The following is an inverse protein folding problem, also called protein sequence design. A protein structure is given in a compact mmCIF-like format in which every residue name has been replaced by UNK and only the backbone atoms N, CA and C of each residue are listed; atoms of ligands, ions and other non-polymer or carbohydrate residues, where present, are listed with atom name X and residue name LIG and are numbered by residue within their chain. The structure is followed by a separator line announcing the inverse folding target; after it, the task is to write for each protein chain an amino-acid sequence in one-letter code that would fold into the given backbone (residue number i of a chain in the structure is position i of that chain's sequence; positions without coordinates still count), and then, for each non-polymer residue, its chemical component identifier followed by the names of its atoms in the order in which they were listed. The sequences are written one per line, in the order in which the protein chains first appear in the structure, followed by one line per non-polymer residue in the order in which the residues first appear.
data_IF_943365410213
#
_entry.id   IF_943365410213
#
_cell.length_a   1.000
_cell.length_b   1.000
_cell.length_c   1.000
_cell.angle_alpha   90.00
_cell.angle_beta   90.00
_cell.angle_gamma   90.00
#
_symmetry.space_group_name_H-M   'P 1'
#
loop_
_entity.id
_entity.type
_entity.pdbx_description
1 polymer ?
#
# COMPACT_ATOMS: atom_id res chain seq x y z
N UNK A 1 127.51 -28.90 -54.71
CA UNK A 1 125.92 -28.53 -55.11
C UNK A 1 124.84 -29.59 -54.35
N UNK A 2 124.13 -28.87 -53.86
CA UNK A 2 122.91 -29.68 -53.13
C UNK A 2 122.22 -30.52 -54.48
N UNK A 3 122.15 -32.40 -54.67
CA UNK A 3 121.03 -32.52 -55.30
C UNK A 3 120.08 -32.48 -55.69
N UNK A 4 119.58 -32.68 -56.85
CA UNK A 4 118.16 -32.04 -57.48
C UNK A 4 117.21 -32.30 -56.40
N UNK A 5 116.88 -33.81 -56.21
CA UNK A 5 115.92 -34.22 -54.83
C UNK A 5 115.86 -32.83 -54.20
N UNK A 6 117.18 -32.66 -52.96
CA UNK A 6 117.13 -31.35 -51.74
C UNK A 6 116.79 -30.34 -52.51
N UNK A 7 116.57 -30.11 -53.53
CA UNK A 7 116.55 -28.82 -54.00
C UNK A 7 114.69 -28.69 -54.23
N UNK A 8 114.62 -29.94 -55.03
CA UNK A 8 112.93 -29.75 -54.87
C UNK A 8 112.11 -30.47 -53.63
N UNK A 9 112.76 -30.80 -52.46
CA UNK A 9 111.99 -31.03 -51.13
C UNK A 9 112.04 -29.75 -50.51
N UNK A 10 113.35 -29.00 -50.51
CA UNK A 10 113.07 -27.42 -50.32
C UNK A 10 111.93 -26.77 -50.83
N UNK A 11 111.67 -26.50 -51.97
CA UNK A 11 110.88 -25.73 -52.60
C UNK A 11 109.32 -26.41 -52.12
N UNK A 12 109.25 -27.56 -51.95
CA UNK A 12 108.11 -28.20 -51.06
C UNK A 12 107.82 -28.43 -50.16
N UNK A 13 108.50 -27.78 -49.33
CA UNK A 13 108.58 -27.49 -47.68
C UNK A 13 108.08 -25.94 -47.70
N UNK A 14 108.72 -24.93 -48.23
CA UNK A 14 108.91 -23.73 -48.77
C UNK A 14 107.02 -23.41 -49.28
N UNK A 15 106.84 -24.34 -50.13
CA UNK A 15 105.30 -24.31 -50.26
C UNK A 15 104.46 -24.39 -48.81
N UNK A 16 104.48 -25.39 -48.83
CA UNK A 16 103.41 -25.76 -47.34
C UNK A 16 103.87 -24.70 -46.22
N UNK A 17 104.90 -24.47 -46.02
CA UNK A 17 105.01 -23.20 -44.57
C UNK A 17 104.23 -21.99 -45.21
N UNK A 18 104.48 -21.46 -46.50
CA UNK A 18 103.77 -20.07 -47.06
C UNK A 18 102.25 -20.57 -47.11
N UNK A 19 101.72 -21.72 -47.77
CA UNK A 19 100.47 -22.00 -47.37
C UNK A 19 99.66 -22.20 -45.85
N UNK A 20 100.54 -22.53 -45.03
CA UNK A 20 100.84 -22.60 -43.72
C UNK A 20 99.96 -21.23 -43.37
N UNK A 21 101.27 -20.17 -43.26
CA UNK A 21 101.00 -19.08 -43.00
C UNK A 21 99.82 -18.22 -43.36
N UNK A 22 99.62 -18.63 -44.99
CA UNK A 22 98.54 -17.87 -45.52
C UNK A 22 96.98 -18.55 -45.09
N UNK A 23 96.81 -19.48 -44.40
CA UNK A 23 95.72 -19.87 -43.76
C UNK A 23 95.70 -19.56 -42.29
N UNK A 24 96.55 -19.45 -41.85
CA UNK A 24 96.58 -19.17 -40.17
C UNK A 24 96.73 -17.30 -40.20
N UNK A 25 97.04 -16.53 -41.14
CA UNK A 25 96.39 -14.97 -41.69
C UNK A 25 95.04 -15.18 -42.05
N UNK A 26 94.65 -15.89 -43.05
CA UNK A 26 93.24 -15.76 -43.32
C UNK A 26 92.10 -16.54 -42.34
N UNK A 27 92.67 -17.45 -40.87
CA UNK A 27 91.77 -17.67 -39.70
C UNK A 27 91.91 -16.85 -38.34
N UNK A 28 92.95 -16.53 -38.32
CA UNK A 28 93.30 -14.94 -37.86
C UNK A 28 92.82 -13.74 -38.01
N UNK A 29 92.65 -13.32 -39.33
CA UNK A 29 91.62 -12.54 -40.02
C UNK A 29 90.14 -12.71 -39.46
N UNK A 30 89.83 -14.10 -39.35
CA UNK A 30 88.18 -14.50 -39.43
C UNK A 30 87.91 -14.56 -38.10
N UNK A 31 89.25 -14.66 -37.16
CA UNK A 31 88.36 -14.30 -35.58
C UNK A 31 88.67 -12.95 -35.16
N UNK A 32 89.40 -12.44 -35.60
CA UNK A 32 89.39 -10.88 -35.62
C UNK A 32 88.15 -10.37 -35.99
N UNK A 33 87.67 -10.64 -37.24
CA UNK A 33 86.18 -9.97 -37.76
C UNK A 33 84.88 -10.87 -37.06
N UNK A 34 84.95 -11.34 -36.13
CA UNK A 34 84.08 -12.50 -35.45
C UNK A 34 84.29 -11.64 -33.87
N UNK A 35 85.49 -11.65 -33.78
CA UNK A 35 85.20 -11.14 -32.14
C UNK A 35 85.22 -9.01 -32.10
N UNK A 36 85.32 -8.93 -33.17
CA UNK A 36 84.73 -7.35 -33.30
C UNK A 36 83.36 -7.06 -33.38
N UNK A 37 82.54 -8.54 -34.28
CA UNK A 37 81.18 -8.24 -34.81
C UNK A 37 80.29 -8.64 -33.21
N UNK A 38 81.09 -9.53 -32.74
CA UNK A 38 80.18 -9.80 -31.65
C UNK A 38 80.69 -9.16 -29.77
N UNK A 39 81.60 -8.60 -29.80
CA UNK A 39 81.98 -7.23 -28.98
C UNK A 39 81.21 -5.96 -29.24
N UNK A 40 80.71 -5.78 -31.05
CA UNK A 40 79.72 -4.70 -31.09
C UNK A 40 78.28 -5.06 -31.06
N UNK A 41 78.03 -6.24 -31.11
CA UNK A 41 76.18 -7.02 -30.72
C UNK A 41 76.11 -6.75 -29.44
N UNK A 42 77.32 -7.06 -28.23
CA UNK A 42 77.09 -7.03 -27.28
C UNK A 42 76.70 -5.39 -26.65
N UNK A 43 77.55 -4.72 -27.29
CA UNK A 43 77.50 -3.21 -26.49
C UNK A 43 75.76 -2.81 -27.20
N UNK A 44 75.35 -3.51 -28.29
CA UNK A 44 74.08 -2.59 -28.72
C UNK A 44 72.88 -3.25 -28.01
N UNK A 45 73.18 -4.80 -27.48
CA UNK A 45 72.11 -5.49 -26.97
C UNK A 45 72.39 -4.83 -25.14
N UNK A 46 73.71 -4.40 -24.71
CA UNK A 46 73.36 -3.70 -23.47
C UNK A 46 72.94 -2.22 -23.52
N UNK A 47 72.91 -1.69 -24.72
CA UNK A 47 72.34 -0.19 -24.95
C UNK A 47 70.62 -0.74 -25.03
N UNK A 48 70.13 -1.76 -25.86
CA UNK A 48 68.87 -2.01 -26.12
C UNK A 48 67.91 -2.60 -24.63
N UNK A 49 68.77 -3.22 -23.36
CA UNK A 49 68.44 -3.91 -22.47
C UNK A 49 68.21 -2.64 -21.23
N UNK A 50 69.27 -1.33 -21.62
CA UNK A 50 69.40 -0.29 -20.48
C UNK A 50 67.70 0.63 -21.11
N UNK A 51 67.55 0.54 -22.62
CA UNK A 51 66.93 1.53 -22.65
C UNK A 51 65.47 0.91 -22.42
N UNK A 52 64.93 -0.50 -22.70
CA UNK A 52 64.22 -0.96 -22.71
C UNK A 52 63.32 -1.12 -21.05
N UNK A 53 64.69 -1.47 -20.31
CA UNK A 53 64.50 -1.33 -18.57
C UNK A 53 64.22 -0.25 -18.22
N UNK A 54 64.96 1.09 -18.89
CA UNK A 54 63.87 2.40 -18.44
C UNK A 54 62.74 2.40 -18.81
N UNK A 55 61.97 2.45 -19.97
CA UNK A 55 60.98 2.00 -20.33
C UNK A 55 60.15 1.88 -19.60
N UNK A 56 59.87 0.38 -19.21
CA UNK A 56 59.44 -0.85 -18.54
C UNK A 56 59.45 0.41 -16.81
N UNK A 57 60.23 1.20 -16.47
CA UNK A 57 60.17 1.76 -15.11
C UNK A 57 59.41 3.09 -15.27
N UNK A 58 59.38 3.85 -16.05
CA UNK A 58 58.49 5.24 -17.14
C UNK A 58 56.84 4.31 -16.94
N UNK A 59 56.58 3.19 -17.57
CA UNK A 59 55.38 2.45 -18.13
C UNK A 59 55.26 2.31 -16.78
N UNK A 60 55.64 1.54 -15.99
CA UNK A 60 54.84 1.42 -14.63
C UNK A 60 54.82 2.16 -13.48
N UNK A 61 55.60 3.04 -13.43
CA UNK A 61 55.19 4.80 -13.10
C UNK A 61 53.97 5.19 -13.89
N UNK A 62 54.19 5.44 -14.69
CA UNK A 62 52.90 6.05 -15.78
C UNK A 62 51.54 5.44 -15.03
N UNK A 63 51.40 3.69 -14.80
CA UNK A 63 50.30 2.70 -14.74
C UNK A 63 49.57 3.19 -13.15
N UNK A 64 50.92 3.41 -12.69
CA UNK A 64 50.63 3.32 -11.00
C UNK A 64 49.40 4.96 -11.21
N UNK A 65 49.84 6.22 -11.60
CA UNK A 65 50.05 7.16 -11.91
C UNK A 65 47.84 7.17 -11.78
N UNK A 66 48.36 6.95 -13.20
CA UNK A 66 46.42 6.43 -14.06
C UNK A 66 45.55 5.60 -12.64
N UNK A 67 46.35 4.73 -11.76
CA UNK A 67 45.41 3.88 -11.10
C UNK A 67 44.82 4.88 -10.13
N UNK A 68 45.89 5.36 -9.82
CA UNK A 68 45.06 6.04 -8.83
C UNK A 68 44.39 7.36 -9.00
N UNK A 69 44.86 7.94 -10.83
CA UNK A 69 43.61 9.27 -10.58
C UNK A 69 42.18 8.77 -11.44
N UNK A 70 42.41 7.22 -11.67
CA UNK A 70 41.04 6.79 -12.07
C UNK A 70 40.46 6.28 -10.93
N UNK A 71 40.89 6.72 -9.21
CA UNK A 71 40.15 5.93 -8.07
C UNK A 71 40.17 4.55 -7.82
N UNK A 72 41.06 3.74 -8.91
CA UNK A 72 41.19 2.03 -8.42
C UNK A 72 42.36 1.69 -7.81
N UNK A 73 43.13 2.48 -7.12
CA UNK A 73 43.78 2.43 -5.88
C UNK A 73 43.63 3.77 -5.12
N UNK A 74 43.52 3.23 -3.31
CA UNK A 74 43.57 4.24 -2.50
C UNK A 74 44.67 5.03 -2.21
N UNK A 75 44.49 6.11 -2.75
CA UNK A 75 45.85 7.33 -2.58
C UNK A 75 45.44 8.30 -1.76
N UNK A 76 45.75 8.67 -0.40
CA UNK A 76 45.56 9.86 0.32
C UNK A 76 45.88 10.74 -1.04
N UNK A 77 46.28 11.37 -1.84
CA UNK A 77 46.29 12.06 -2.64
C UNK A 77 44.96 12.37 -3.53
N UNK A 78 44.30 11.64 -3.77
CA UNK A 78 43.32 11.34 -4.66
C UNK A 78 42.36 11.97 -3.90
N UNK A 79 41.56 12.90 -5.15
CA UNK A 79 40.60 13.80 -4.41
C UNK A 79 38.83 13.80 -4.81
N UNK A 80 38.94 12.67 -5.64
CA UNK A 80 37.38 11.72 -6.32
C UNK A 80 37.12 10.97 -5.07
N UNK A 81 35.86 10.55 -5.31
CA UNK A 81 35.20 9.07 -5.12
C UNK A 81 35.89 8.15 -5.75
N UNK A 82 36.42 7.26 -4.77
CA UNK A 82 37.01 5.59 -5.54
C UNK A 82 35.83 4.56 -6.79
N UNK A 83 36.48 3.95 -7.01
CA UNK A 83 35.32 2.86 -7.67
C UNK A 83 34.75 2.01 -6.04
N UNK A 84 35.19 1.89 -5.27
CA UNK A 84 34.67 1.13 -4.21
C UNK A 84 33.64 2.15 -3.62
N UNK A 85 33.74 4.12 -3.54
CA UNK A 85 32.98 4.45 -3.00
C UNK A 85 31.34 4.11 -3.76
N UNK A 86 31.59 4.63 -5.66
CA UNK A 86 30.60 4.84 -6.03
C UNK A 86 29.69 3.46 -5.92
N UNK A 87 30.40 2.13 -5.90
CA UNK A 87 29.69 0.81 -5.50
C UNK A 87 29.24 0.72 -4.22
N UNK A 88 29.35 0.99 -3.05
CA UNK A 88 28.92 1.27 -2.19
C UNK A 88 27.66 2.10 -2.05
N UNK A 89 27.51 3.70 -2.53
CA UNK A 89 27.03 4.37 -2.81
C UNK A 89 25.64 3.71 -3.71
N UNK A 90 25.88 3.16 -4.75
CA UNK A 90 24.97 2.47 -5.43
C UNK A 90 24.49 1.39 -5.09
N UNK A 91 25.10 0.68 -3.92
CA UNK A 91 24.24 -0.52 -2.86
C UNK A 91 23.65 0.63 -2.13
N UNK A 92 24.20 1.23 -1.57
CA UNK A 92 22.81 2.25 -0.53
C UNK A 92 21.51 2.66 -1.60
N UNK A 93 21.74 2.99 -2.03
CA UNK A 93 20.59 3.08 -3.34
C UNK A 93 20.29 2.26 -3.48
N UNK A 94 20.21 1.17 -3.84
CA UNK A 94 19.67 0.04 -4.36
C UNK A 94 18.07 -0.74 -3.15
N UNK A 95 19.08 -0.45 -2.31
CA UNK A 95 18.80 -0.65 -0.99
C UNK A 95 17.49 0.08 -0.38
N UNK A 96 17.73 1.44 -0.33
CA UNK A 96 17.36 2.51 -0.50
C UNK A 96 15.56 2.30 -1.20
N UNK A 97 15.81 1.57 -2.78
CA UNK A 97 15.07 1.45 -3.46
C UNK A 97 13.85 0.34 -3.30
N UNK A 98 14.59 -0.88 -2.55
CA UNK A 98 13.92 -2.02 -1.96
C UNK A 98 13.08 -1.37 -1.13
N UNK A 99 13.60 -0.57 -0.17
CA UNK A 99 12.28 -0.04 0.67
C UNK A 99 11.55 0.64 0.50
N UNK A 100 11.66 1.71 -0.51
CA UNK A 100 10.38 2.30 -1.01
C UNK A 100 9.69 1.41 -1.94
N UNK A 101 9.78 0.56 -2.41
CA UNK A 101 8.99 -0.26 -3.33
C UNK A 101 8.13 -1.31 -1.80
N UNK A 102 8.77 -2.01 -0.71
CA UNK A 102 7.85 -1.87 0.29
C UNK A 102 6.77 -1.35 0.84
N UNK A 103 7.52 -0.04 1.21
CA UNK A 103 6.58 1.10 1.67
C UNK A 103 5.63 1.24 0.30
N UNK A 104 6.21 1.29 -0.36
CA UNK A 104 5.01 2.07 -1.77
C UNK A 104 3.27 0.97 -1.66
N UNK A 105 4.25 -0.36 -2.15
CA UNK A 105 3.14 -2.07 -1.84
C UNK A 105 2.40 -1.90 -0.69
N UNK A 106 2.47 -1.13 0.78
CA UNK A 106 2.14 -1.52 1.90
C UNK A 106 0.68 -0.32 1.85
N UNK A 107 1.42 1.18 0.96
CA UNK A 107 0.56 2.33 1.02
C UNK A 107 -0.56 1.94 0.14
N UNK A 108 -0.46 1.15 -0.74
CA UNK A 108 -1.25 0.59 -2.00
C UNK A 108 -2.59 -0.10 -1.95
N UNK A 109 -1.68 -1.31 -0.74
CA UNK A 109 -2.75 -1.76 -0.39
C UNK A 109 -4.00 -1.24 0.74
N UNK A 110 -3.14 0.04 1.83
CA UNK A 110 -3.89 1.15 2.62
C UNK A 110 -5.11 1.44 1.27
N UNK A 111 -4.69 2.06 0.40
CA UNK A 111 -5.22 2.59 -0.57
C UNK A 111 -6.95 2.30 -0.75
N UNK A 112 -6.31 0.59 -1.45
CA UNK A 112 -7.19 -0.11 -1.73
C UNK A 112 -8.67 -0.63 -0.74
N UNK A 113 -7.98 -0.83 0.59
CA UNK A 113 -8.69 -1.07 1.46
C UNK A 113 -9.34 0.05 1.64
N UNK A 114 -8.65 0.91 1.91
CA UNK A 114 -10.03 2.47 2.17
C UNK A 114 -10.69 2.93 1.17
N UNK A 115 -10.27 2.52 -0.29
CA UNK A 115 -11.57 2.60 -1.66
C UNK A 115 -12.63 1.56 -1.21
N UNK A 116 -12.30 0.29 -0.64
CA UNK A 116 -13.40 -0.52 -0.52
C UNK A 116 -14.31 -0.23 0.52
N UNK A 117 -13.81 0.22 1.67
CA UNK A 117 -14.81 0.81 2.66
C UNK A 117 -15.10 2.73 2.61
N UNK A 118 -15.02 3.19 1.66
CA UNK A 118 -15.05 4.44 0.71
C UNK A 118 -16.79 3.72 0.07
N UNK A 119 -16.47 2.74 -0.87
CA UNK A 119 -17.61 2.48 -1.72
C UNK A 119 -18.72 1.72 -0.90
N UNK A 120 -18.21 1.08 0.29
CA UNK A 120 -19.24 0.35 1.30
C UNK A 120 -20.19 1.46 2.13
N UNK A 121 -19.41 2.75 2.59
CA UNK A 121 -20.03 3.83 3.18
C UNK A 121 -21.15 4.43 2.48
N UNK A 122 -20.63 4.69 0.95
CA UNK A 122 -21.80 5.19 0.16
C UNK A 122 -22.46 4.45 -0.54
N UNK A 123 -22.78 2.99 -0.69
CA UNK A 123 -23.36 2.28 -0.64
C UNK A 123 -24.61 2.31 0.80
N UNK A 124 -24.31 2.21 2.01
CA UNK A 124 -25.05 2.37 3.63
C UNK A 124 -25.62 3.71 3.13
N UNK A 125 -24.94 4.84 2.95
CA UNK A 125 -25.37 6.13 3.00
C UNK A 125 -27.07 6.26 1.91
N UNK A 126 -26.41 5.49 0.90
CA UNK A 126 -27.49 5.46 -0.30
C UNK A 126 -28.51 4.66 0.06
N UNK A 127 -28.48 3.54 1.04
CA UNK A 127 -29.49 2.77 1.42
C UNK A 127 -30.00 3.71 2.36
N UNK A 128 -29.90 4.35 3.10
CA UNK A 128 -30.43 5.22 4.49
C UNK A 128 -31.15 6.43 3.69
N UNK A 129 -30.40 7.50 2.37
CA UNK A 129 -31.31 8.06 1.98
C UNK A 129 -32.79 7.73 1.51
N UNK A 130 -32.23 6.64 1.08
CA UNK A 130 -33.78 5.73 0.36
C UNK A 130 -34.90 5.76 1.28
N UNK A 131 -34.30 4.58 2.49
CA UNK A 131 -35.15 4.54 3.83
C UNK A 131 -35.78 5.86 4.19
N UNK A 132 -35.04 6.98 4.27
CA UNK A 132 -35.54 8.24 4.64
C UNK A 132 -36.37 8.84 3.88
N UNK A 133 -36.07 8.50 2.48
CA UNK A 133 -37.79 9.52 1.52
C UNK A 133 -38.76 8.23 1.44
N UNK A 134 -39.01 7.47 2.19
CA UNK A 134 -40.04 6.23 2.19
C UNK A 134 -40.72 6.85 3.29
N UNK A 135 -39.71 6.86 4.44
CA UNK A 135 -39.92 7.76 6.04
C UNK A 135 -40.71 8.85 5.74
N UNK A 136 -40.53 9.89 4.90
CA UNK A 136 -41.27 10.96 4.55
C UNK A 136 -42.34 11.44 4.05
N UNK A 137 -42.39 10.58 2.74
CA UNK A 137 -43.72 10.00 2.27
C UNK A 137 -44.72 9.56 3.01
N UNK A 138 -44.57 8.47 3.67
CA UNK A 138 -45.69 7.90 4.85
C UNK A 138 -45.89 8.78 6.01
N UNK A 139 -45.00 10.31 6.21
CA UNK A 139 -45.31 10.66 6.97
C UNK A 139 -46.62 12.29 6.82
N UNK A 140 -45.93 12.39 5.04
CA UNK A 140 -46.89 13.02 4.21
C UNK A 140 -48.20 12.43 4.05
N UNK A 141 -48.09 11.25 3.39
CA UNK A 141 -49.86 10.91 3.84
C UNK A 141 -50.10 10.30 5.20
N UNK A 142 -50.06 10.06 5.81
CA UNK A 142 -50.66 10.12 7.38
C UNK A 142 -50.75 11.66 7.38
N UNK A 143 -50.18 12.90 7.64
CA UNK A 143 -50.57 14.12 7.53
C UNK A 143 -52.24 14.23 7.15
N UNK A 144 -51.71 13.86 5.63
CA UNK A 144 -52.87 14.30 4.91
C UNK A 144 -54.03 13.20 5.24
N UNK A 145 -53.95 12.67 5.51
CA UNK A 145 -54.84 11.50 6.52
C UNK A 145 -55.76 12.66 7.59
N UNK A 146 -54.63 12.99 8.65
CA UNK A 146 -54.89 13.15 9.96
C UNK A 146 -55.78 14.78 9.87
N UNK A 147 -55.15 15.25 8.56
CA UNK A 147 -55.94 16.87 8.32
C UNK A 147 -57.45 16.45 7.60
N UNK A 148 -57.59 15.54 6.92
CA UNK A 148 -58.66 14.73 6.54
C UNK A 148 -59.57 14.56 7.56
N UNK A 149 -59.25 13.49 8.21
CA UNK A 149 -60.25 13.25 9.78
C UNK A 149 -60.60 14.01 10.29
N UNK A 150 -59.44 15.36 10.75
CA UNK A 150 -59.33 16.47 11.24
C UNK A 150 -61.12 16.93 10.80
N UNK A 151 -60.91 17.86 9.67
CA UNK A 151 -62.08 17.97 9.24
C UNK A 151 -63.63 17.51 9.09
N UNK A 152 -63.33 15.88 8.84
CA UNK A 152 -64.79 15.57 9.15
C UNK A 152 -65.22 15.20 10.13
N UNK A 153 -63.60 15.60 11.46
CA UNK A 153 -64.90 15.40 12.75
C UNK A 153 -65.51 16.88 13.09
N UNK A 154 -64.45 17.64 12.56
CA UNK A 154 -65.05 19.23 12.59
C UNK A 154 -66.59 19.02 12.34
N UNK A 155 -66.78 18.70 10.98
CA UNK A 155 -68.54 18.60 10.08
C UNK A 155 -69.32 17.75 10.99
N UNK A 156 -68.93 16.50 11.43
CA UNK A 156 -69.63 15.89 12.69
C UNK A 156 -70.05 16.45 13.56
N UNK A 157 -69.12 17.37 14.70
CA UNK A 157 -69.01 17.87 15.26
C UNK A 157 -70.50 19.23 15.07
N UNK A 158 -70.31 20.02 14.19
CA UNK A 158 -71.07 20.81 13.74
C UNK A 158 -72.74 20.50 13.05
N UNK A 159 -72.25 19.15 13.04
CA UNK A 159 -73.88 18.68 12.76
C UNK A 159 -74.75 18.45 13.40
N UNK A 160 -73.69 18.11 14.71
CA UNK A 160 -74.41 17.63 16.17
C UNK A 160 -75.10 19.01 16.37
N UNK A 161 -74.63 20.02 16.64
CA UNK A 161 -74.45 21.04 17.62
C UNK A 161 -75.89 22.24 16.29
N UNK A 162 -76.51 21.90 14.90
CA UNK A 162 -77.55 21.76 14.26
C UNK A 162 -78.53 21.18 14.84
N UNK A 163 -78.12 19.83 14.91
CA UNK A 163 -79.58 18.66 15.34
C UNK A 163 -80.13 19.23 16.77
N UNK A 164 -78.71 19.80 17.86
CA UNK A 164 -79.16 20.17 18.99
C UNK A 164 -79.91 21.43 19.37
N UNK A 165 -79.78 22.31 18.30
CA UNK A 165 -80.48 23.39 18.02
C UNK A 165 -81.88 23.13 17.52
N UNK A 166 -81.90 22.29 16.61
CA UNK A 166 -83.03 21.84 15.53
C UNK A 166 -84.19 21.54 16.82
N UNK A 167 -83.67 20.55 17.45
CA UNK A 167 -83.95 19.91 18.72
C UNK A 167 -84.78 20.78 19.68
N UNK A 168 -83.77 21.49 20.41
CA UNK A 168 -83.95 22.43 20.98
C UNK A 168 -85.27 23.46 20.54
N UNK A 169 -85.29 23.65 19.58
CA UNK A 169 -86.62 24.97 18.94
C UNK A 169 -87.74 24.00 19.00
N UNK A 170 -87.67 22.75 18.33
CA UNK A 170 -88.61 21.68 18.56
C UNK A 170 -89.45 21.81 19.31
N UNK A 171 -88.47 21.37 20.61
CA UNK A 171 -89.14 21.12 22.16
C UNK A 171 -89.79 22.11 22.54
N UNK A 172 -89.03 23.43 22.32
CA UNK A 172 -89.74 24.96 22.73
C UNK A 172 -91.09 25.27 22.06
N UNK A 173 -91.20 24.96 20.56
CA UNK A 173 -92.77 25.30 19.71
C UNK A 173 -93.63 23.80 20.49
N UNK A 174 -93.35 22.70 20.59
CA UNK A 174 -93.97 21.33 21.20
C UNK A 174 -94.78 22.12 22.88
N UNK A 175 -93.70 22.75 23.74
CA UNK A 175 -94.00 22.88 25.12
C UNK A 175 -94.88 24.28 24.71
N UNK A 176 -94.70 25.11 23.87
CA UNK A 176 -95.39 26.24 23.97
C UNK A 176 -96.79 25.84 23.19
N UNK A 177 -97.43 25.19 22.76
CA UNK A 177 -98.24 24.40 22.32
C UNK A 177 -99.00 23.81 23.27
N UNK A 178 -98.44 23.06 23.96
CA UNK A 178 -98.87 22.35 25.35
C UNK A 178 -99.61 23.62 26.19
N UNK A 179 -98.61 24.55 26.05
CA UNK A 179 -99.01 25.80 27.34
C UNK A 179 -100.64 26.71 26.63
N UNK A 180 -100.70 26.30 25.34
CA UNK A 180 -101.83 26.67 24.59
C UNK A 180 -103.00 26.00 24.56
N UNK A 181 -102.54 24.97 24.95
CA UNK A 181 -103.12 23.86 24.90
C UNK A 181 -104.30 23.95 26.37
N UNK A 182 -103.09 24.01 27.16
CA UNK A 182 -103.72 23.89 29.01
C UNK A 182 -104.77 25.64 29.17
N UNK A 183 -104.46 26.41 28.63
CA UNK A 183 -104.78 27.98 28.73
C UNK A 183 -106.18 27.86 28.14
N UNK A 184 -106.39 26.58 27.06
CA UNK A 184 -107.64 26.39 26.49
C UNK A 184 -108.74 25.27 26.98
N UNK A 185 -107.68 24.58 28.14
CA UNK A 185 -108.77 23.84 28.66
C UNK A 185 -108.71 24.09 30.27
N UNK A 186 -109.30 25.19 30.63
CA UNK A 186 -109.80 25.74 31.80
C UNK A 186 -111.12 25.45 32.32
N UNK A 187 -111.44 24.11 32.57
CA UNK A 187 -112.49 23.27 32.81
C UNK A 187 -112.96 22.92 33.89
N UNK A 188 -113.84 23.50 34.90
CA UNK A 188 -114.19 23.11 36.00
C UNK A 188 -114.73 21.94 36.67
N UNK A 189 -113.55 20.77 36.91
CA UNK A 189 -114.07 19.95 37.86
C UNK A 189 -113.07 19.44 38.37
N UNK A 190 -112.79 18.94 39.97
CA UNK A 190 -111.89 18.46 40.59
C UNK A 190 -112.22 16.85 40.47
N UNK A 191 -111.07 16.02 40.51
CA UNK A 191 -110.71 14.87 40.91
C UNK A 191 -109.38 14.53 41.42
N UNK A 192 -109.18 14.02 42.61
CA UNK A 192 -108.05 13.34 43.79
C UNK A 192 -107.86 11.93 43.13
N UNK A 193 -106.67 11.71 42.97
CA UNK A 193 -106.17 9.94 42.30
C UNK A 193 -105.19 10.26 43.41
N UNK A 194 -105.37 9.39 44.99
CA UNK A 194 -104.10 8.82 45.63
C UNK A 194 -103.28 7.70 45.38
N UNK A 195 -102.08 7.42 45.05
CA UNK A 195 -101.19 6.33 45.50
C UNK A 195 -101.48 5.16 44.82
N UNK A 196 -100.40 4.94 43.53
CA UNK A 196 -100.02 3.86 44.16
C UNK A 196 -98.47 3.51 43.74
N UNK A 197 -97.68 2.68 44.88
CA UNK A 197 -96.50 2.15 44.71
C UNK A 197 -96.64 1.01 44.31
N UNK A 198 -95.44 0.19 43.61
CA UNK A 198 -94.23 -0.81 44.21
C UNK A 198 -93.11 -0.96 43.30
N UNK A 199 -92.11 -1.24 43.78
CA UNK A 199 -91.33 -2.41 43.60
C UNK A 199 -90.80 -2.97 42.16
N UNK A 200 -89.41 -2.77 41.85
CA UNK A 200 -88.34 -3.87 41.25
C UNK A 200 -88.55 -4.49 40.28
N UNK A 201 -87.90 -4.33 39.58
CA UNK A 201 -86.92 -5.73 38.83
C UNK A 201 -85.08 -5.32 38.72
N UNK A 202 -84.06 -5.77 38.62
CA UNK A 202 -82.63 -5.82 38.52
C UNK A 202 -82.07 -6.81 36.88
N UNK A 203 -81.44 -6.48 36.62
CA UNK A 203 -79.94 -7.88 36.45
C UNK A 203 -80.75 -7.68 34.71
N UNK A 204 -79.92 -8.15 33.23
CA UNK A 204 -78.09 -7.92 33.20
C UNK A 204 -78.21 -7.89 31.44
N UNK A 205 -77.24 -7.97 31.13
CA UNK A 205 -75.72 -8.27 31.66
C UNK A 205 -74.61 -8.21 30.05
N UNK A 206 -73.54 -8.01 30.26
CA UNK A 206 -72.22 -7.69 29.32
C UNK A 206 -71.38 -7.02 29.17
N UNK A 207 -70.30 -6.71 30.16
CA UNK A 207 -68.98 -7.18 29.50
C UNK A 207 -68.31 -6.45 28.43
N UNK A 208 -67.06 -5.38 28.62
CA UNK A 208 -66.15 -6.31 29.22
C UNK A 208 -65.52 -5.41 29.64
N UNK A 209 -63.75 -6.34 30.37
CA UNK A 209 -62.76 -5.73 30.69
C UNK A 209 -62.29 -4.75 30.18
N UNK A 210 -61.36 -4.18 30.55
CA UNK A 210 -60.04 -4.02 31.34
C UNK A 210 -59.45 -2.31 32.26
N UNK A 211 -59.07 -2.87 33.25
CA UNK A 211 -58.15 -3.13 33.75
C UNK A 211 -56.80 -1.97 33.68
N UNK A 212 -57.11 -1.05 34.30
CA UNK A 212 -55.91 0.23 34.38
C UNK A 212 -55.01 -0.51 35.74
N UNK A 213 -53.53 -1.17 35.01
CA UNK A 213 -52.85 -1.13 35.70
C UNK A 213 -51.84 -1.90 35.06
N UNK A 214 -50.37 -1.10 35.39
CA UNK A 214 -48.71 -1.74 34.74
C UNK A 214 -48.50 -1.82 33.61
N UNK A 215 -48.11 -1.15 33.40
CA UNK A 215 -46.10 -1.42 32.92
C UNK A 215 -45.52 -0.40 33.30
N UNK A 216 -44.77 0.55 33.98
CA UNK A 216 -43.46 1.30 34.06
C UNK A 216 -42.79 0.56 32.61
N UNK A 217 -41.93 1.05 32.04
CA UNK A 217 -40.85 0.18 31.19
C UNK A 217 -39.39 0.83 31.76
N UNK A 218 -39.35 0.40 33.23
CA UNK A 218 -37.81 0.02 33.33
C UNK A 218 -36.63 0.30 32.23
N UNK A 219 -35.55 1.17 32.26
CA UNK A 219 -34.64 0.88 31.72
C UNK A 219 -33.83 -0.17 31.96
N UNK A 220 -33.49 -1.46 31.04
CA UNK A 220 -31.86 -2.09 31.15
C UNK A 220 -31.57 -1.67 29.84
N UNK A 221 -29.97 -1.37 30.46
CA UNK A 221 -28.99 -1.64 29.95
C UNK A 221 -28.88 -3.35 29.33
N UNK A 222 -27.87 -3.67 28.25
CA UNK A 222 -26.88 -3.22 28.54
C UNK A 222 -25.84 -3.27 27.24
N UNK A 223 -24.66 -3.55 27.19
CA UNK A 223 -23.50 -3.20 25.77
C UNK A 223 -23.24 -3.58 24.61
N UNK A 224 -23.18 -3.09 23.73
CA UNK A 224 -21.70 -3.22 23.22
C UNK A 224 -21.04 -2.27 23.07
N UNK A 225 -19.74 -3.23 23.68
CA UNK A 225 -18.65 -2.79 24.52
C UNK A 225 -17.51 -2.49 23.13
N UNK A 226 -16.60 -1.91 22.91
CA UNK A 226 -15.43 -1.78 22.04
C UNK A 226 -14.68 -2.41 22.46
N UNK A 227 -14.39 -3.52 20.90
CA UNK A 227 -13.25 -4.05 20.94
C UNK A 227 -11.77 -3.02 21.55
N UNK A 228 -11.64 -3.10 22.24
CA UNK A 228 -9.90 -2.35 22.92
C UNK A 228 -9.17 -3.75 22.67
N UNK A 229 -8.79 -4.04 21.87
CA UNK A 229 -8.01 -5.15 21.62
C UNK A 229 -6.13 -4.44 21.87
N UNK A 230 -5.89 -4.59 22.77
CA UNK A 230 -4.18 -3.97 23.32
C UNK A 230 -3.55 -5.60 23.78
N UNK A 231 -2.25 -5.80 23.01
CA UNK A 231 -1.23 -6.75 23.71
C UNK A 231 -1.62 -8.15 23.34
N UNK A 232 -1.22 -8.44 22.44
CA UNK A 232 -0.01 -9.74 22.71
C UNK A 232 1.30 -9.87 22.17
N UNK A 233 2.46 -9.72 22.76
CA UNK A 233 3.79 -9.84 22.25
C UNK A 233 3.96 -11.29 21.99
N UNK A 234 4.19 -11.87 21.13
CA UNK A 234 5.29 -12.76 20.81
C UNK A 234 6.41 -12.33 21.00
N UNK A 235 7.41 -12.31 22.12
CA UNK A 235 9.02 -12.43 22.31
C UNK A 235 9.03 -13.80 21.43
N UNK A 236 10.67 -13.82 20.61
CA UNK A 236 11.64 -15.38 20.66
C UNK A 236 10.83 -16.40 19.68
N UNK A 237 11.25 -16.37 18.63
CA UNK A 237 11.52 -17.42 17.55
C UNK A 237 12.94 -17.49 17.26
N UNK A 238 13.58 -18.17 18.01
CA UNK A 238 15.36 -18.33 16.82
C UNK A 238 15.03 -19.16 15.90
N UNK A 239 16.02 -19.29 15.18
CA UNK A 239 16.22 -19.73 13.72
C UNK A 239 15.45 -19.71 12.59
N UNK A 240 15.99 -19.41 11.36
CA UNK A 240 17.36 -20.10 10.94
C UNK A 240 17.99 -19.26 10.10
N UNK A 241 19.38 -19.00 9.86
CA UNK A 241 20.60 -18.74 8.73
C UNK A 241 20.90 -19.67 8.24
N UNK A 242 19.99 -19.98 6.60
CA UNK A 242 20.07 -20.87 5.46
C UNK A 242 20.53 -19.83 4.60
N UNK A 243 21.65 -18.82 4.33
CA UNK A 243 22.30 -19.51 3.71
C UNK A 243 22.27 -19.85 1.73
N UNK A 244 21.92 -18.58 1.21
CA UNK A 244 22.02 -18.56 -0.24
C UNK A 244 23.66 -18.76 -0.90
N UNK A 245 24.26 -18.42 -0.06
CA UNK A 245 25.93 -18.30 -0.17
C UNK A 245 26.32 -19.91 -0.69
N UNK A 246 25.74 -20.55 -1.65
CA UNK A 246 26.31 -21.82 -2.20
C UNK A 246 25.88 -22.42 -3.67
N UNK A 247 25.54 -21.27 -4.53
CA UNK A 247 25.33 -21.65 -5.46
C UNK A 247 26.07 -21.00 -6.84
N UNK A 248 26.81 -20.59 -6.72
CA UNK A 248 28.59 -19.98 -7.64
C UNK A 248 29.60 -20.59 -7.37
N UNK A 249 29.92 -21.44 -6.78
CA UNK A 249 30.82 -22.23 -7.20
C UNK A 249 31.17 -23.73 -7.74
N UNK A 250 29.91 -23.72 -8.42
CA UNK A 250 29.63 -25.51 -9.29
C UNK A 250 29.17 -25.35 -10.86
N UNK A 251 30.35 -24.15 -10.96
CA UNK A 251 30.32 -24.18 -12.96
C UNK A 251 31.67 -23.88 -13.07
N UNK A 252 32.82 -24.58 -12.17
CA UNK A 252 34.11 -24.22 -12.39
C UNK A 252 34.85 -25.17 -12.83
N UNK A 253 34.22 -26.70 -12.85
CA UNK A 253 34.70 -27.62 -12.68
C UNK A 253 33.97 -28.41 -13.48
N UNK A 254 34.45 -28.52 -15.19
CA UNK A 254 34.21 -29.31 -15.91
C UNK A 254 34.76 -28.80 -17.46
#
# INVERSE_FOLDING_TARGET
MPTMEVTQFLKKCQKERDEALHREASSSNKLKRFQTATRSRIQELKYQLKETTNENKVLAATVKKLRIELGLESSLTFKGKTARDIIRELHDKEDQCVRLGEQNELLSFKQKKMGLTLAHTQKLKKDLEDQLQVAERKVQELTAENTKLSKLLQETDTQREELACAYSLLRKSIEEAKQFANKLVQTTTSIPVMFQSTYRRRVGHGSRHSHLQLMERKPMFDSLASPSAKLENPQSGYGSRTSSANLYYRMLQN
#
